data_IF_042241522554
#
_entry.id   IF_042241522554
#
_cell.length_a   1.000
_cell.length_b   1.000
_cell.length_c   1.000
_cell.angle_alpha   90.00
_cell.angle_beta   90.00
_cell.angle_gamma   90.00
#
_symmetry.space_group_name_H-M   'P 1'
#
loop_
_entity.id
_entity.type
_entity.pdbx_description
1 polymer ?
#
# COMPACT_ATOMS: atom_id res chain seq x y z
N UNK A 1 -6.90 10.76 75.30
CA UNK A 1 -7.98 10.31 74.10
C UNK A 1 -6.99 10.29 73.08
N UNK A 2 -6.90 9.32 72.33
CA UNK A 2 -6.27 9.16 71.17
C UNK A 2 -6.56 9.46 69.94
N UNK A 3 -6.03 10.61 68.97
CA UNK A 3 -6.61 10.54 67.80
C UNK A 3 -5.47 9.69 66.98
N UNK A 4 -5.82 8.97 66.15
CA UNK A 4 -5.10 8.31 65.06
C UNK A 4 -5.38 9.03 63.73
N UNK A 5 -4.13 9.12 63.55
CA UNK A 5 -3.54 9.90 61.99
C UNK A 5 -3.66 8.89 60.97
N UNK A 6 -4.50 9.01 59.86
CA UNK A 6 -4.44 7.63 58.87
C UNK A 6 -3.29 8.52 57.92
N UNK A 7 -2.23 7.94 57.59
CA UNK A 7 -1.85 8.21 56.10
C UNK A 7 -2.53 7.12 54.98
N UNK A 8 -2.65 8.88 54.21
CA UNK A 8 -3.40 8.34 52.86
C UNK A 8 -2.40 8.49 51.60
N UNK A 9 -2.16 6.91 51.12
CA UNK A 9 -1.06 6.60 49.82
C UNK A 9 -1.88 7.19 48.62
N UNK A 10 -1.36 8.58 48.25
CA UNK A 10 -1.72 8.84 47.29
C UNK A 10 -1.20 8.12 45.91
N UNK A 11 -1.53 7.12 45.55
CA UNK A 11 -0.93 6.60 44.16
C UNK A 11 -0.90 7.44 43.11
N UNK A 12 -0.10 8.31 42.55
CA UNK A 12 -0.14 8.34 41.02
C UNK A 12 0.00 7.71 39.99
N UNK A 13 -1.28 7.31 39.33
CA UNK A 13 -1.27 6.68 38.11
C UNK A 13 -0.20 7.72 37.43
N UNK A 14 0.79 7.33 37.48
CA UNK A 14 1.71 8.10 36.42
C UNK A 14 1.37 7.02 34.77
N UNK A 15 0.24 7.59 34.37
CA UNK A 15 0.17 7.21 33.00
C UNK A 15 1.81 7.27 32.12
N UNK A 16 2.04 6.13 31.67
CA UNK A 16 3.42 6.13 30.49
C UNK A 16 3.34 6.62 29.59
N UNK A 17 3.61 7.74 29.46
CA UNK A 17 3.62 8.77 28.28
C UNK A 17 4.49 7.79 27.49
N UNK A 18 4.41 6.94 26.53
CA UNK A 18 5.24 6.47 25.24
C UNK A 18 6.10 7.31 25.19
N UNK A 19 7.47 7.56 25.61
CA UNK A 19 7.65 8.32 24.62
C UNK A 19 8.74 7.49 23.18
N UNK A 20 7.85 8.23 21.80
CA UNK A 20 8.31 7.50 20.89
C UNK A 20 10.20 7.58 20.54
N UNK A 21 11.09 6.41 20.83
CA UNK A 21 12.02 6.51 20.67
C UNK A 21 12.19 6.67 19.68
N UNK A 22 13.34 8.02 19.48
CA UNK A 22 13.77 8.15 17.93
C UNK A 22 14.63 7.47 17.60
N UNK A 23 14.59 6.63 16.51
CA UNK A 23 16.16 5.92 16.72
C UNK A 23 17.74 6.31 16.04
N UNK A 24 17.99 5.42 16.70
CA UNK A 24 19.60 6.16 15.91
C UNK A 24 19.87 6.02 14.51
N UNK A 25 20.35 7.00 14.48
CA UNK A 25 21.32 6.73 12.92
C UNK A 25 22.49 5.93 13.11
N UNK A 26 22.26 5.01 12.17
CA UNK A 26 23.40 4.12 12.30
C UNK A 26 24.29 4.08 10.91
N UNK A 27 23.46 5.06 9.98
CA UNK A 27 24.18 4.84 8.67
C UNK A 27 23.61 5.82 8.14
N UNK A 28 24.37 6.90 7.05
CA UNK A 28 23.82 7.50 5.95
C UNK A 28 23.99 7.03 4.34
N UNK A 29 23.41 7.03 3.69
CA UNK A 29 23.59 6.86 2.11
C UNK A 29 22.96 8.49 1.43
N UNK A 30 24.11 8.63 0.69
CA UNK A 30 23.49 10.00 0.01
C UNK A 30 22.61 9.28 -1.10
N UNK A 31 21.29 9.96 -1.70
CA UNK A 31 20.63 9.28 -2.73
C UNK A 31 21.48 9.88 -4.71
N UNK A 32 21.57 8.60 -5.57
CA UNK A 32 21.55 9.17 -6.75
C UNK A 32 21.15 10.34 -7.35
N UNK A 33 19.78 10.44 -7.32
CA UNK A 33 19.43 11.56 -7.91
C UNK A 33 18.44 12.68 -6.89
N UNK A 34 18.42 13.55 -7.52
CA UNK A 34 18.15 14.80 -6.68
C UNK A 34 16.58 14.94 -6.09
N UNK A 35 15.87 14.55 -6.32
CA UNK A 35 14.59 13.93 -5.87
C UNK A 35 13.73 12.68 -5.78
N UNK A 36 14.23 11.66 -4.40
CA UNK A 36 13.91 10.99 -4.24
C UNK A 36 12.79 10.50 -3.44
N UNK A 37 11.90 10.18 -4.26
CA UNK A 37 10.86 9.68 -4.05
C UNK A 37 9.59 8.33 -3.27
N UNK A 38 10.33 6.75 -4.06
CA UNK A 38 10.12 5.56 -3.35
C UNK A 38 11.38 4.93 -3.04
N UNK A 39 11.12 4.40 -1.93
CA UNK A 39 12.09 2.89 -1.56
C UNK A 39 11.46 1.92 -1.60
N UNK A 40 12.15 0.94 -2.20
CA UNK A 40 11.92 -0.78 -1.61
C UNK A 40 13.41 -1.70 -1.34
N UNK A 41 13.08 -2.79 -0.48
CA UNK A 41 14.04 -3.79 -0.26
C UNK A 41 13.65 -5.22 -0.62
N UNK A 42 14.55 -5.40 -1.87
CA UNK A 42 14.36 -6.85 -1.92
C UNK A 42 15.09 -7.63 -1.82
N UNK A 43 15.86 -7.60 -0.87
CA UNK A 43 16.14 -8.66 0.28
C UNK A 43 17.85 -8.80 0.67
N UNK A 44 18.52 -8.20 -0.52
CA UNK A 44 19.75 -8.10 -0.88
C UNK A 44 20.14 -6.42 -1.24
N UNK A 45 19.26 -5.69 -2.15
CA UNK A 45 19.69 -4.24 -2.56
C UNK A 45 18.33 -3.43 -2.13
N UNK A 46 18.88 -2.37 -1.94
CA UNK A 46 18.03 -0.88 -1.96
C UNK A 46 17.87 -0.65 -3.24
N UNK A 47 16.50 -0.43 -3.74
CA UNK A 47 15.59 0.23 -4.68
C UNK A 47 14.96 1.82 -4.58
N UNK A 48 15.61 2.97 -5.16
CA UNK A 48 14.89 4.14 -5.82
C UNK A 48 14.26 4.88 -6.42
N UNK A 49 13.32 5.43 -6.47
CA UNK A 49 12.69 5.94 -7.56
C UNK A 49 13.11 7.46 -7.51
N UNK A 50 13.41 8.15 -8.63
CA UNK A 50 13.70 9.54 -8.18
C UNK A 50 12.60 10.12 -9.18
N UNK A 51 12.32 10.70 -9.02
CA UNK A 51 10.87 11.62 -9.66
C UNK A 51 11.04 13.07 -10.73
N UNK A 52 12.37 13.30 -10.47
CA UNK A 52 13.08 14.47 -11.27
C UNK A 52 13.47 14.10 -12.69
N UNK A 53 14.68 12.75 -12.07
CA UNK A 53 15.37 12.32 -13.92
C UNK A 53 14.62 10.91 -14.65
N UNK A 54 12.95 10.78 -13.48
CA UNK A 54 12.59 9.81 -14.15
C UNK A 54 12.93 8.36 -13.79
N UNK A 55 13.62 8.02 -13.28
CA UNK A 55 14.82 7.03 -13.12
C UNK A 55 14.46 5.80 -11.77
N UNK A 56 14.47 4.97 -11.77
CA UNK A 56 15.19 3.60 -10.90
C UNK A 56 16.42 3.10 -10.59
N UNK A 57 17.03 3.27 -9.23
CA UNK A 57 18.59 3.22 -9.24
C UNK A 57 18.42 1.88 -7.99
N UNK A 58 19.03 0.91 -8.60
CA UNK A 58 19.73 -0.19 -7.68
C UNK A 58 20.97 0.30 -6.90
N UNK A 59 21.22 0.15 -5.43
CA UNK A 59 21.55 0.49 -4.71
C UNK A 59 22.19 -0.88 -3.74
N UNK A 60 23.66 -0.75 -3.70
CA UNK A 60 24.08 -1.86 -2.71
C UNK A 60 24.07 -0.97 -1.41
N UNK A 61 23.46 -1.25 -0.18
CA UNK A 61 23.35 -1.05 0.94
C UNK A 61 24.32 -0.68 1.59
N UNK A 62 25.31 -1.52 1.47
CA UNK A 62 26.94 -1.40 2.22
C UNK A 62 27.99 -0.22 2.06
N UNK A 63 27.45 0.00 1.00
CA UNK A 63 28.74 1.01 0.00
C UNK A 63 27.93 2.22 -0.33
N UNK A 64 26.27 2.13 -0.83
CA UNK A 64 25.87 3.41 -1.40
C UNK A 64 26.01 3.53 -2.52
N UNK A 65 26.50 2.48 -3.22
CA UNK A 65 26.98 2.73 -4.79
C UNK A 65 25.76 1.97 -5.63
N UNK A 66 25.89 2.98 -6.66
CA UNK A 66 24.73 2.88 -7.42
C UNK A 66 25.01 1.51 -8.80
N UNK A 67 24.83 0.36 -7.61
CA UNK A 67 24.70 -1.11 -9.06
C UNK A 67 24.58 -1.20 -10.66
N UNK A 68 23.36 -0.42 -10.82
CA UNK A 68 22.04 -0.47 -12.07
C UNK A 68 21.39 1.25 -11.92
N UNK A 69 20.96 1.43 -12.88
CA UNK A 69 20.07 2.44 -13.41
C UNK A 69 19.27 2.29 -14.46
N UNK A 70 17.82 2.38 -14.77
CA UNK A 70 17.18 2.89 -15.66
C UNK A 70 16.33 3.89 -15.93
N UNK A 71 15.84 4.27 -17.34
CA UNK A 71 14.69 4.99 -16.73
C UNK A 71 13.48 4.46 -16.21
N UNK A 72 12.83 5.29 -15.76
CA UNK A 72 11.00 4.50 -15.38
C UNK A 72 10.37 4.42 -16.70
N UNK A 73 9.38 3.33 -16.77
CA UNK A 73 8.61 3.43 -17.70
C UNK A 73 7.23 4.18 -17.59
N UNK A 74 7.13 4.77 -16.01
CA UNK A 74 6.17 5.72 -15.75
C UNK A 74 6.90 7.33 -15.65
N UNK A 75 6.14 8.27 -15.53
CA UNK A 75 6.89 9.54 -15.50
C UNK A 75 5.91 10.13 -13.81
N UNK A 76 7.25 10.93 -13.37
CA UNK A 76 6.75 11.00 -12.18
C UNK A 76 6.97 9.78 -11.14
N UNK A 77 7.68 8.90 -11.32
CA UNK A 77 7.37 7.60 -10.08
C UNK A 77 7.51 8.02 -9.14
N UNK A 78 6.74 7.76 -8.32
CA UNK A 78 6.75 7.68 -6.53
C UNK A 78 7.14 6.60 -5.75
N UNK A 79 6.00 5.87 -5.37
CA UNK A 79 6.35 4.25 -4.51
C UNK A 79 6.66 3.54 -5.27
N UNK A 80 7.53 2.70 -4.70
CA UNK A 80 8.15 0.96 -4.74
C UNK A 80 7.66 0.06 -4.29
N UNK A 81 7.21 -0.80 -4.37
CA UNK A 81 7.44 -1.86 -3.74
C UNK A 81 7.82 -3.09 -4.37
N UNK A 82 8.78 -4.50 -3.71
CA UNK A 82 9.24 -5.75 -4.46
C UNK A 82 7.83 -6.45 -4.17
N UNK A 83 7.66 -7.44 -5.02
CA UNK A 83 6.74 -8.84 -4.54
C UNK A 83 7.13 -9.94 -4.32
N UNK A 84 8.85 -10.04 -5.01
CA UNK A 84 9.88 -11.27 -4.49
C UNK A 84 10.55 -11.69 -5.82
N UNK A 85 10.08 -10.94 -7.03
CA UNK A 85 10.58 -10.88 -8.34
C UNK A 85 10.62 -9.69 -9.46
N UNK A 86 9.55 -8.85 -9.14
CA UNK A 86 9.39 -7.41 -9.75
C UNK A 86 9.29 -6.59 -8.79
N UNK A 87 9.34 -5.49 -9.43
CA UNK A 87 9.33 -4.01 -8.92
C UNK A 87 8.10 -3.65 -9.22
N UNK A 88 6.89 -2.99 -7.75
CA UNK A 88 5.87 -2.02 -8.73
C UNK A 88 6.48 -0.60 -8.22
N UNK A 89 5.63 0.12 -8.94
CA UNK A 89 5.80 1.29 -8.89
C UNK A 89 4.05 2.03 -9.02
N UNK A 90 4.17 3.72 -8.82
CA UNK A 90 3.27 4.67 -8.83
C UNK A 90 3.75 5.25 -9.62
N UNK A 91 2.98 5.61 -10.88
CA UNK A 91 2.88 7.03 -11.61
C UNK A 91 2.02 7.93 -11.11
N UNK A 92 2.71 9.30 -10.34
CA UNK A 92 1.63 10.23 -9.49
C UNK A 92 0.54 10.71 -10.74
N UNK A 93 1.15 11.10 -11.32
CA UNK A 93 0.58 11.89 -12.25
C UNK A 93 -0.13 11.32 -13.13
N UNK A 94 -0.31 10.03 -13.71
CA UNK A 94 -1.40 9.23 -14.40
C UNK A 94 -1.99 8.24 -13.42
N UNK A 95 -2.25 8.57 -12.32
CA UNK A 95 -3.00 7.44 -11.55
C UNK A 95 -2.93 5.98 -11.92
N UNK A 96 -1.95 5.90 -12.14
CA UNK A 96 -1.33 3.90 -12.34
C UNK A 96 -0.33 3.24 -11.67
N UNK A 97 -0.64 2.11 -11.38
CA UNK A 97 0.22 1.47 -10.90
C UNK A 97 1.01 0.89 -11.76
N UNK A 98 2.53 0.02 -12.09
CA UNK A 98 3.35 -0.32 -12.84
C UNK A 98 3.89 -1.51 -12.19
N UNK A 99 3.71 -2.53 -12.65
CA UNK A 99 4.92 -3.98 -12.57
C UNK A 99 6.16 -3.51 -13.41
N UNK A 100 7.22 -3.58 -12.83
CA UNK A 100 8.93 -3.08 -13.99
C UNK A 100 9.52 -4.37 -13.60
N UNK A 101 10.07 -4.73 -14.80
CA UNK A 101 10.67 -5.72 -14.97
C UNK A 101 12.44 -4.97 -14.08
N UNK A 102 12.85 -5.48 -12.83
CA UNK A 102 14.69 -5.13 -12.12
C UNK A 102 15.38 -5.44 -13.03
N UNK A 103 15.50 -6.15 -14.18
CA UNK A 103 16.50 -6.70 -14.95
C UNK A 103 17.14 -5.59 -15.88
N UNK A 104 15.73 -4.74 -16.48
CA UNK A 104 15.83 -3.85 -17.59
C UNK A 104 14.83 -2.10 -17.56
N UNK A 105 14.03 -2.43 -16.70
CA UNK A 105 12.82 -1.22 -16.07
C UNK A 105 11.81 -1.33 -17.05
N UNK A 106 11.65 -2.40 -18.01
CA UNK A 106 10.23 -2.51 -18.87
C UNK A 106 9.21 -2.92 -17.99
N UNK A 107 8.36 -2.30 -18.63
CA UNK A 107 6.85 -2.18 -18.17
C UNK A 107 6.38 -3.47 -18.43
N UNK A 108 6.22 -4.22 -17.35
CA UNK A 108 5.57 -5.81 -17.81
C UNK A 108 3.80 -5.64 -17.30
N UNK A 109 3.45 -4.92 -16.65
CA UNK A 109 1.90 -5.17 -16.80
C UNK A 109 2.00 -3.49 -15.94
N UNK A 110 0.35 -2.58 -16.29
CA UNK A 110 0.23 -1.75 -15.67
C UNK A 110 -1.34 -1.94 -15.73
N UNK A 111 -2.25 -1.00 -14.69
CA UNK A 111 -3.73 -1.01 -14.58
C UNK A 111 -3.50 0.34 -13.90
N UNK A 112 -4.91 0.93 -14.22
CA UNK A 112 -5.69 2.51 -13.26
C UNK A 112 -5.10 1.87 -11.57
N UNK A 113 -4.53 3.16 -10.80
CA UNK A 113 -4.63 3.05 -9.58
C UNK A 113 -6.09 3.47 -8.89
N UNK A 114 -6.51 2.86 -7.89
CA UNK A 114 -7.34 2.79 -7.32
C UNK A 114 -7.58 4.25 -6.68
N UNK A 115 -5.98 4.88 -6.32
CA UNK A 115 -6.02 6.36 -5.37
C UNK A 115 -5.76 7.62 -6.43
N UNK A 116 -6.06 8.50 -6.16
CA UNK A 116 -5.66 9.82 -6.63
C UNK A 116 -4.47 10.25 -6.59
N UNK A 117 -3.26 10.60 -7.53
CA UNK A 117 -2.12 10.93 -6.76
C UNK A 117 -1.17 10.00 -6.37
N UNK A 118 -1.26 8.74 -6.88
CA UNK A 118 -0.82 7.37 -5.83
C UNK A 118 0.50 7.93 -5.33
N UNK A 119 1.05 7.94 -3.91
CA UNK A 119 2.09 8.25 -3.70
C UNK A 119 2.73 7.00 -3.01
N UNK A 120 2.57 6.50 -2.03
CA UNK A 120 3.30 5.28 -1.31
C UNK A 120 3.04 3.97 -1.73
N UNK A 121 3.58 3.03 -1.88
CA UNK A 121 3.41 1.80 -2.64
C UNK A 121 3.88 0.89 -1.63
N UNK A 122 3.18 -0.33 -0.98
CA UNK A 122 4.31 -1.54 -0.38
C UNK A 122 3.72 -2.95 -0.78
N UNK A 123 4.54 -4.02 -0.71
CA UNK A 123 3.90 -5.32 -1.04
C UNK A 123 3.88 -5.57 0.21
N UNK A 124 2.78 -6.86 0.91
CA UNK A 124 2.46 -7.40 1.64
C UNK A 124 2.66 -9.23 1.98
N UNK A 125 3.54 -9.33 0.68
CA UNK A 125 3.47 -10.78 0.12
C UNK A 125 2.07 -11.36 -0.09
N UNK A 126 1.23 -10.59 -0.99
CA UNK A 126 0.04 -11.08 -1.30
C UNK A 126 -0.51 -10.03 -2.15
N UNK A 127 -0.65 -9.06 -1.56
CA UNK A 127 -1.85 -7.68 -2.16
C UNK A 127 -0.63 -6.48 -2.05
N UNK A 128 -1.33 -5.67 -2.91
CA UNK A 128 -0.48 -4.03 -2.87
C UNK A 128 -1.07 -3.02 -1.83
N UNK A 129 -0.78 -2.33 -1.40
CA UNK A 129 -1.42 -1.34 -0.48
C UNK A 129 -1.01 0.21 -1.40
N UNK A 130 -1.62 0.97 -1.54
CA UNK A 130 -1.08 2.29 -2.17
C UNK A 130 -2.12 3.81 -1.25
N UNK A 131 -1.43 4.29 -1.35
CA UNK A 131 -2.06 5.67 -0.11
C UNK A 131 -2.38 6.65 -1.57
N UNK A 132 -3.31 7.82 -1.28
CA UNK A 132 -4.03 8.52 -2.33
C UNK A 132 -4.00 10.06 -1.43
N UNK A 133 -3.27 10.38 -2.26
CA UNK A 133 -3.21 11.93 -1.85
C UNK A 133 -4.59 13.32 -2.10
N UNK A 134 -5.11 13.16 -3.05
CA UNK A 134 -6.79 13.67 -2.76
C UNK A 134 -7.64 13.18 -1.64
N UNK A 135 -7.97 11.91 -1.43
CA UNK A 135 -8.82 11.52 -0.18
C UNK A 135 -8.42 10.93 0.70
N UNK A 136 -7.56 11.36 1.10
CA UNK A 136 -6.50 10.79 2.51
C UNK A 136 -6.87 9.36 2.61
N UNK A 137 -6.24 8.24 2.17
CA UNK A 137 -7.18 6.85 1.58
C UNK A 137 -5.82 5.81 1.65
N UNK A 138 -5.53 4.60 2.48
CA UNK A 138 -5.10 3.82 1.79
C UNK A 138 -5.98 2.84 0.54
N UNK A 139 -5.60 1.98 -0.11
CA UNK A 139 -6.53 1.27 -0.67
C UNK A 139 -5.43 -0.28 -0.28
N UNK A 140 -6.22 -1.47 -0.88
CA UNK A 140 -5.55 -2.71 -0.63
C UNK A 140 -5.67 -3.13 -2.20
N UNK A 141 -5.07 -3.46 -3.05
CA UNK A 141 -4.86 -3.63 -4.43
C UNK A 141 -4.48 -5.49 -4.84
N UNK A 142 -5.00 -5.76 -5.70
CA UNK A 142 -4.88 -7.16 -5.90
C UNK A 142 -3.94 -6.71 -7.29
N UNK A 143 -2.90 -7.19 -7.03
CA UNK A 143 -1.58 -7.04 -8.46
C UNK A 143 -2.16 -8.17 -9.27
N UNK A 144 -3.00 -8.70 -9.30
CA UNK A 144 -3.05 -9.69 -10.34
C UNK A 144 -4.08 -9.45 -11.65
N UNK A 145 -4.74 -8.19 -11.20
CA UNK A 145 -5.61 -7.45 -11.92
C UNK A 145 -5.89 -5.82 -11.83
N UNK A 146 -5.69 -5.25 -10.73
CA UNK A 146 -5.57 -4.20 -10.46
C UNK A 146 -6.60 -3.30 -9.57
N UNK A 147 -7.32 -4.65 -9.15
CA UNK A 147 -8.58 -4.35 -8.35
C UNK A 147 -8.81 -3.78 -7.15
N UNK A 148 -9.52 -2.72 -6.13
CA UNK A 148 -9.49 -2.32 -5.08
C UNK A 148 -10.67 -3.50 -4.45
N UNK A 149 -9.20 -4.55 -3.68
CA UNK A 149 -9.98 -4.99 -2.65
C UNK A 149 -10.50 -4.36 -1.39
N UNK A 150 -10.16 -3.67 -1.10
CA UNK A 150 -10.33 -2.93 0.24
C UNK A 150 -9.96 -1.07 0.00
N UNK A 151 -10.24 -0.58 1.54
CA UNK A 151 -9.68 0.48 2.08
C UNK A 151 -10.22 1.14 3.15
N UNK A 152 -9.61 2.32 3.26
CA UNK A 152 -9.55 2.81 4.79
C UNK A 152 -8.40 3.85 4.61
N UNK A 153 -9.90 4.95 5.64
CA UNK A 153 -8.76 6.38 5.83
C UNK A 153 -7.76 6.58 6.65
N UNK A 154 -6.59 7.34 6.03
CA UNK A 154 -5.32 6.97 6.71
C UNK A 154 -5.57 7.63 8.29
N UNK A 155 -4.75 7.65 9.45
CA UNK A 155 -4.66 7.93 10.51
C UNK A 155 -4.60 9.75 10.17
N UNK A 156 -3.71 10.41 9.97
CA UNK A 156 -3.48 11.76 9.48
C UNK A 156 -3.45 11.77 8.00
N UNK A 157 -4.16 13.75 7.67
CA UNK A 157 -4.56 14.10 6.35
C UNK A 157 -2.52 13.68 5.64
N UNK A 158 -2.61 13.69 4.67
CA UNK A 158 -1.29 13.92 4.05
C UNK A 158 -0.46 12.23 3.67
N UNK A 159 -1.20 10.90 3.90
CA UNK A 159 -0.41 9.41 3.48
C UNK A 159 0.96 9.88 2.17
N UNK A 160 1.87 9.55 2.61
CA UNK A 160 2.87 9.32 1.36
C UNK A 160 3.18 7.81 1.55
N UNK A 161 4.72 7.91 2.38
CA UNK A 161 5.16 6.35 1.88
C UNK A 161 4.82 5.27 2.57
N UNK A 162 4.75 3.84 2.36
CA UNK A 162 4.33 2.83 3.04
C UNK A 162 5.81 1.55 2.95
N UNK A 163 5.63 0.84 4.16
CA UNK A 163 6.43 0.07 4.37
C UNK A 163 5.86 -1.48 4.74
N UNK A 164 5.89 -2.32 4.32
CA UNK A 164 5.15 -3.65 5.15
C UNK A 164 6.23 -4.11 6.06
N UNK A 165 5.97 -4.26 7.30
CA UNK A 165 6.77 -4.95 8.17
C UNK A 165 5.90 -5.42 9.78
N UNK A 166 6.21 -6.45 10.45
CA UNK A 166 6.02 -7.00 11.33
C UNK A 166 4.32 -7.12 11.58
N UNK A 167 3.79 -7.68 10.18
CA UNK A 167 2.00 -7.74 9.65
C UNK A 167 1.53 -6.62 9.64
N UNK A 168 2.06 -5.33 9.81
CA UNK A 168 1.03 -4.39 9.48
C UNK A 168 1.92 -3.41 8.73
N UNK A 169 1.09 -2.29 8.33
CA UNK A 169 0.96 -1.35 7.47
C UNK A 169 1.77 -0.31 7.97
N UNK A 170 3.02 0.03 7.53
CA UNK A 170 3.74 1.31 8.11
C UNK A 170 3.34 2.81 6.85
N UNK A 171 2.88 3.87 7.64
CA UNK A 171 2.64 4.71 6.73
C UNK A 171 3.61 6.35 7.42
N UNK A 172 4.20 6.80 6.55
CA UNK A 172 4.32 8.15 6.92
C UNK A 172 2.85 9.19 6.52
N UNK A 173 2.83 10.07 7.65
CA UNK A 173 2.63 11.22 7.74
C UNK A 173 3.60 12.40 6.98
N UNK A 174 3.49 12.76 5.54
CA UNK A 174 4.51 13.68 5.19
C UNK A 174 4.36 15.34 5.78
N UNK A 175 3.59 15.62 6.46
CA UNK A 175 3.33 17.28 6.82
C UNK A 175 3.47 17.09 8.36
N UNK A 176 2.77 16.05 8.75
CA UNK A 176 3.10 16.04 10.39
C UNK A 176 4.42 15.37 11.10
N UNK A 177 5.02 15.17 9.62
CA UNK A 177 6.50 13.96 10.20
C UNK A 177 6.05 13.03 11.20
N UNK A 178 4.89 12.54 11.00
CA UNK A 178 4.81 11.29 11.86
C UNK A 178 4.53 9.69 11.21
N UNK A 179 4.63 8.44 11.81
CA UNK A 179 4.86 7.46 11.19
C UNK A 179 3.98 6.40 11.82
N UNK A 180 2.93 5.82 11.22
CA UNK A 180 1.35 5.03 11.64
C UNK A 180 1.90 3.25 11.63
N UNK A 181 1.51 3.09 12.52
CA UNK A 181 1.99 1.41 12.61
C UNK A 181 0.57 1.13 12.34
N UNK A 182 -0.15 0.63 11.19
CA UNK A 182 -1.46 0.18 10.61
C UNK A 182 -1.97 -1.22 10.75
N UNK A 183 -2.66 -1.57 11.94
CA UNK A 183 -2.99 -2.95 12.38
C UNK A 183 -3.56 -3.55 11.28
N UNK A 184 -3.47 -4.26 9.91
CA UNK A 184 -4.45 -5.23 9.08
C UNK A 184 -4.98 -6.34 9.52
N UNK A 185 -5.83 -6.40 8.43
CA UNK A 185 -6.40 -8.02 8.29
C UNK A 185 -6.94 -8.45 9.95
N UNK A 186 -7.52 -7.22 10.77
CA UNK A 186 -8.18 -7.87 11.62
C UNK A 186 -10.00 -7.58 11.68
N UNK A 187 -11.06 -8.18 12.59
CA UNK A 187 -11.72 -7.89 12.35
C UNK A 187 -12.47 -6.59 12.64
N UNK A 188 -11.59 -5.50 13.50
CA UNK A 188 -12.14 -4.78 13.37
C UNK A 188 -11.72 -3.35 12.34
N UNK A 189 -10.71 -4.23 11.29
CA UNK A 189 -10.35 -3.74 9.88
C UNK A 189 -10.85 -3.36 9.11
N UNK A 190 -11.84 -4.57 9.05
CA UNK A 190 -12.88 -4.90 7.68
C UNK A 190 -14.30 -3.30 8.42
N UNK A 191 -13.60 -2.34 6.84
CA UNK A 191 -15.11 -1.09 6.80
C UNK A 191 -16.10 -1.49 6.98
N UNK A 192 -16.73 -1.20 8.35
CA UNK A 192 -18.30 -1.25 8.68
C UNK A 192 -19.23 0.17 8.17
N UNK A 193 -18.27 0.88 6.89
CA UNK A 193 -18.19 2.39 6.95
C UNK A 193 -18.41 2.50 5.22
N UNK A 194 -18.20 1.44 4.37
CA UNK A 194 -18.27 2.02 3.21
C UNK A 194 -19.07 1.12 2.62
N UNK A 195 -20.27 1.76 1.93
CA UNK A 195 -21.18 0.27 1.35
C UNK A 195 -20.66 0.39 -0.02
N UNK A 196 -20.72 -1.00 -0.63
CA UNK A 196 -19.80 -1.58 -1.72
C UNK A 196 -21.21 -1.85 -2.74
N UNK A 197 -21.18 -1.07 -4.14
CA UNK A 197 -22.24 -1.86 -4.96
C UNK A 197 -21.05 -2.22 -6.04
N UNK A 198 -21.59 -3.57 -6.16
CA UNK A 198 -21.20 -4.23 -7.32
C UNK A 198 -22.17 -4.24 -8.25
N UNK A 199 -21.67 -4.50 -9.41
CA UNK A 199 -22.61 -4.93 -10.48
C UNK A 199 -22.05 -5.87 -11.41
N UNK A 200 -22.95 -6.89 -10.84
CA UNK A 200 -22.51 -8.46 -11.25
C UNK A 200 -22.98 -8.95 -12.75
N UNK A 201 -22.42 -8.80 -14.15
CA UNK A 201 -22.48 -9.12 -15.10
C UNK A 201 -22.78 -10.60 -15.25
N UNK A 202 -23.42 -11.54 -14.93
CA UNK A 202 -23.71 -12.87 -15.72
C UNK A 202 -23.92 -13.33 -17.06
N UNK A 203 -23.22 -13.78 -17.59
CA UNK A 203 -23.51 -14.39 -18.96
C UNK A 203 -23.53 -15.58 -19.03
N UNK A 204 -24.92 -16.41 -19.42
CA UNK A 204 -24.89 -17.54 -19.69
C UNK A 204 -25.55 -18.26 -20.80
N UNK A 205 -24.49 -18.53 -21.58
CA UNK A 205 -25.42 -19.10 -22.95
C UNK A 205 -25.89 -20.54 -22.98
N UNK A 206 -27.17 -20.69 -23.49
CA UNK A 206 -27.80 -21.93 -24.05
C UNK A 206 -28.16 -22.23 -25.24
N UNK A 207 -27.71 -23.30 -25.56
CA UNK A 207 -27.55 -23.44 -27.14
C UNK A 207 -28.07 -25.05 -27.14
N UNK A 208 -29.29 -25.28 -27.72
CA UNK A 208 -29.87 -26.33 -28.20
C UNK A 208 -29.19 -26.94 -29.80
N UNK A 209 -28.81 -27.99 -29.68
CA UNK A 209 -28.27 -28.92 -30.79
C UNK A 209 -28.87 -29.68 -31.48
N UNK A 210 -30.08 -30.07 -31.14
CA UNK A 210 -31.26 -30.96 -31.52
C UNK A 210 -32.09 -30.80 -32.35
N UNK A 211 -32.88 -31.09 -33.27
CA UNK A 211 -33.83 -30.78 -34.27
C UNK A 211 -35.33 -30.89 -33.15
N UNK A 212 -35.72 -29.41 -33.26
CA UNK A 212 -37.38 -29.34 -32.85
C UNK A 212 -37.16 -28.16 -31.75
N UNK A 213 -38.25 -27.59 -31.40
CA UNK A 213 -38.36 -26.06 -30.55
C UNK A 213 -38.37 -26.54 -29.40
N UNK A 214 -37.73 -25.37 -28.51
CA UNK A 214 -37.89 -25.30 -27.19
C UNK A 214 -39.06 -24.96 -26.76
N UNK A 215 -40.00 -25.16 -26.14
CA UNK A 215 -41.06 -25.17 -25.50
C UNK A 215 -40.93 -23.79 -24.48
N UNK A 216 -39.83 -24.29 -23.29
CA UNK A 216 -39.57 -23.75 -22.30
C UNK A 216 -38.42 -23.55 -21.94
N UNK A 217 -37.87 -22.28 -20.95
CA UNK A 217 -36.66 -22.06 -20.40
C UNK A 217 -36.87 -21.72 -18.67
N UNK A 218 -36.70 -22.39 -18.06
CA UNK A 218 -36.21 -21.81 -16.74
C UNK A 218 -35.22 -21.77 -15.85
N UNK A 219 -35.08 -20.71 -15.37
CA UNK A 219 -33.59 -20.36 -15.28
C UNK A 219 -33.65 -19.54 -13.72
N UNK A 220 -33.31 -20.04 -12.49
CA UNK A 220 -33.26 -19.56 -11.55
C UNK A 220 -31.95 -19.33 -10.86
N UNK A 221 -31.76 -18.21 -10.43
CA UNK A 221 -30.80 -17.55 -9.69
C UNK A 221 -30.72 -17.06 -8.40
N UNK A 222 -29.98 -17.72 -7.23
CA UNK A 222 -30.54 -17.37 -5.96
C UNK A 222 -29.23 -16.24 -5.87
N UNK A 223 -29.78 -15.29 -5.48
CA UNK A 223 -29.05 -14.21 -4.70
C UNK A 223 -29.27 -14.19 -3.09
N UNK A 224 -27.82 -14.12 -2.68
CA UNK A 224 -27.81 -14.89 -1.42
C UNK A 224 -28.13 -12.88 -0.87
N UNK A 225 -28.79 -12.72 0.29
CA UNK A 225 -28.83 -11.55 1.08
C UNK A 225 -27.81 -11.86 2.20
N UNK A 226 -27.01 -11.11 3.02
CA UNK A 226 -26.31 -10.98 4.32
C UNK A 226 -27.40 -10.31 4.90
#
# INVERSE_FOLDING_TARGET
>A
MKKTLILGFICLLLSSFGWTEVGDVLKVIETPGPCPTGLAWDGSHLWIADSYEDKIFEIEPKTGKVIKSFDSPGYNPEGLAWDGEFLWMTDYRRDIILKVSPVDGMMVQNFPSPAGEPAGLTFDGKYLWVTDRVDDRIYLVNPSDGLCLSSFRSHGPFPYGLAWGENAVWNVDYENREIYKIKVFCQDFLSKWDERHMNLHFIKEFRNYGPGNIKSLDIYLPIPKN
#
